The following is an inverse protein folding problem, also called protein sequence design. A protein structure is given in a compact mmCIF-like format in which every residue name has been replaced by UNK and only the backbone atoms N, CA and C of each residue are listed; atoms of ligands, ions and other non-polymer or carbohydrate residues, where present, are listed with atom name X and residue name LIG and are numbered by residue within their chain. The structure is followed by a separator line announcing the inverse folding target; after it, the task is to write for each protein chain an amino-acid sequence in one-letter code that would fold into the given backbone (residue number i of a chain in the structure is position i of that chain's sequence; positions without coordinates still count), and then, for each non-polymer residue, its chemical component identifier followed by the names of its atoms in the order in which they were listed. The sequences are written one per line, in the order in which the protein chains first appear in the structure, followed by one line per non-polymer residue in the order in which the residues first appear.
data_IF_908545785250
#
_entry.id   IF_908545785250
#
_cell.length_a   1.000
_cell.length_b   1.000
_cell.length_c   1.000
_cell.angle_alpha   90.00
_cell.angle_beta   90.00
_cell.angle_gamma   90.00
#
_symmetry.space_group_name_H-M   'P 1'
#
loop_
_entity.id
_entity.type
_entity.pdbx_description
1 polymer ?
#
# COMPACT_ATOMS: atom_id res chain seq x y z
N UNK A 1 -8.53 -3.85 9.86
CA UNK A 1 -7.15 -2.89 10.37
C UNK A 1 -6.73 -3.28 11.76
N UNK A 2 -6.61 -4.47 12.03
CA UNK A 2 -6.37 -5.08 13.53
C UNK A 2 -4.80 -4.76 13.87
N UNK A 3 -4.13 -5.00 12.71
CA UNK A 3 -2.92 -4.49 13.43
C UNK A 3 -2.50 -3.16 13.36
N UNK A 4 -2.68 -2.56 12.53
CA UNK A 4 -2.57 -0.72 13.19
C UNK A 4 -3.65 -0.21 14.54
N UNK A 5 -4.45 -0.85 14.64
CA UNK A 5 -5.17 -0.38 15.55
C UNK A 5 -4.38 -1.24 16.95
N UNK A 6 -4.04 -2.24 17.04
CA UNK A 6 -2.86 -3.23 17.80
C UNK A 6 -1.55 -1.64 18.24
N UNK A 7 -1.34 -1.39 17.21
CA UNK A 7 0.19 -0.53 17.43
C UNK A 7 -0.35 0.84 18.06
N UNK A 8 -1.40 1.21 17.56
CA UNK A 8 -2.19 2.69 18.09
C UNK A 8 -2.07 2.46 19.77
N UNK A 9 -2.83 1.26 20.04
CA UNK A 9 -3.16 1.09 21.61
C UNK A 9 -1.76 0.73 22.05
N UNK A 10 -0.43 0.24 21.91
CA UNK A 10 0.81 -0.07 22.61
C UNK A 10 1.58 1.55 21.82
N UNK A 11 1.37 2.59 20.94
CA UNK A 11 2.25 3.09 21.10
C UNK A 11 3.35 3.67 21.84
N UNK A 12 2.39 3.90 22.92
CA UNK A 12 3.45 4.63 24.35
C UNK A 12 4.86 3.29 24.23
N UNK A 13 5.18 2.15 23.91
CA UNK A 13 5.80 1.05 24.02
C UNK A 13 6.86 1.10 23.38
N UNK A 14 6.65 1.30 22.06
CA UNK A 14 7.72 1.41 20.97
C UNK A 14 8.57 3.09 21.59
N UNK A 15 9.49 3.00 21.77
CA UNK A 15 9.96 4.20 22.22
C UNK A 15 11.09 3.60 21.17
N UNK A 16 12.65 4.73 21.38
CA UNK A 16 13.26 4.93 20.25
C UNK A 16 14.68 3.69 21.41
N UNK A 17 14.83 3.93 21.99
CA UNK A 17 15.62 2.95 22.45
C UNK A 17 14.99 1.55 22.82
N UNK A 18 13.77 0.84 22.60
CA UNK A 18 12.95 -0.11 22.73
C UNK A 18 13.34 -0.48 20.63
N UNK A 19 13.61 0.67 19.69
CA UNK A 19 13.25 0.37 18.59
C UNK A 19 14.93 -0.31 18.13
N UNK A 20 15.99 0.48 18.58
CA UNK A 20 17.54 0.30 19.06
C UNK A 20 17.88 -0.84 19.04
N UNK A 21 17.26 -1.77 20.06
CA UNK A 21 17.34 -3.21 20.38
C UNK A 21 16.85 -3.82 19.62
N UNK A 22 15.83 -3.54 18.91
CA UNK A 22 15.39 -4.26 17.85
C UNK A 22 15.86 -4.23 16.28
N UNK A 23 16.78 -3.38 16.54
CA UNK A 23 17.48 -2.79 15.40
C UNK A 23 18.52 -1.92 15.45
N UNK A 24 19.69 -2.92 15.90
CA UNK A 24 21.23 -2.40 16.64
C UNK A 24 21.39 -1.16 15.30
N UNK A 25 22.30 -0.12 15.54
CA UNK A 25 23.13 0.62 14.97
C UNK A 25 24.64 -0.21 14.60
N UNK A 26 24.47 -0.17 13.14
CA UNK A 26 25.73 -1.04 12.34
C UNK A 26 25.93 -0.57 11.06
N UNK A 27 27.05 0.64 11.65
CA UNK A 27 27.89 2.13 10.50
C UNK A 27 26.81 3.11 10.92
N UNK A 28 25.78 3.06 9.75
CA UNK A 28 25.21 4.59 9.46
C UNK A 28 23.42 4.42 10.31
N UNK A 29 23.37 5.44 10.99
CA UNK A 29 22.08 5.66 11.66
C UNK A 29 20.76 5.75 10.87
N UNK A 30 20.34 4.73 9.96
CA UNK A 30 19.31 4.67 9.14
C UNK A 30 17.49 4.95 10.21
N UNK A 31 18.04 4.60 11.52
CA UNK A 31 16.61 4.06 12.21
C UNK A 31 15.91 5.35 12.46
N UNK A 32 16.62 6.84 12.85
CA UNK A 32 16.40 7.23 13.12
C UNK A 32 15.16 8.12 12.18
N UNK A 33 15.80 7.98 11.01
CA UNK A 33 14.88 8.41 9.78
C UNK A 33 13.43 7.93 9.61
N UNK A 34 13.52 6.49 9.77
CA UNK A 34 12.45 5.99 9.42
C UNK A 34 11.41 6.01 11.14
N UNK A 35 11.88 5.62 12.35
CA UNK A 35 11.27 5.74 13.43
C UNK A 35 10.69 7.68 13.57
N UNK A 36 11.27 7.99 12.82
CA UNK A 36 10.69 9.83 12.24
C UNK A 36 9.29 10.18 12.02
N UNK A 37 9.03 8.78 10.73
CA UNK A 37 7.93 9.06 10.04
C UNK A 37 6.80 8.21 11.38
N UNK A 38 7.08 7.89 12.02
CA UNK A 38 5.64 7.60 12.96
C UNK A 38 6.11 8.51 14.43
N UNK A 39 7.19 8.90 14.41
CA UNK A 39 6.89 9.57 16.28
C UNK A 39 7.07 11.71 15.55
N UNK A 40 6.52 11.96 16.57
CA UNK A 40 6.66 13.83 17.01
C UNK A 40 8.15 14.39 17.11
N UNK A 41 7.99 13.33 18.44
CA UNK A 41 9.52 13.81 18.97
C UNK A 41 10.79 12.93 19.14
N UNK A 42 10.45 12.21 18.19
CA UNK A 42 11.58 11.36 18.37
C UNK A 42 11.93 10.38 19.43
N UNK A 43 11.13 9.83 20.18
CA UNK A 43 11.27 9.43 21.78
C UNK A 43 10.09 8.34 21.35
N UNK A 44 8.86 8.50 20.78
CA UNK A 44 7.99 7.61 21.22
C UNK A 44 7.10 7.52 19.93
N UNK A 45 6.65 6.35 19.23
CA UNK A 45 5.49 6.79 18.18
C UNK A 45 4.70 7.75 17.96
N UNK A 46 3.65 8.34 17.71
CA UNK A 46 2.61 8.76 17.73
C UNK A 46 1.30 8.28 17.82
N UNK A 47 0.14 8.34 18.45
CA UNK A 47 -0.88 7.82 18.33
C UNK A 47 -1.73 8.36 16.96
N UNK A 48 -1.21 9.45 17.47
CA UNK A 48 -2.06 10.43 16.27
C UNK A 48 -1.54 10.44 14.90
N UNK A 49 -0.38 10.01 14.52
CA UNK A 49 0.14 9.90 13.02
C UNK A 49 -0.89 8.06 12.72
N UNK A 50 -0.77 7.64 13.57
CA UNK A 50 -1.26 6.26 13.10
C UNK A 50 -2.36 6.42 13.07
N UNK A 51 -3.16 7.03 13.82
CA UNK A 51 -5.20 7.38 13.70
C UNK A 51 -4.70 7.84 12.86
N UNK A 52 -4.50 9.05 12.11
CA UNK A 52 -4.64 9.33 10.73
C UNK A 52 -4.40 8.39 9.39
N UNK A 53 -3.28 7.35 9.48
CA UNK A 53 -3.23 6.47 8.68
C UNK A 53 -4.38 5.88 8.69
N UNK A 54 -4.83 5.46 9.71
CA UNK A 54 -6.24 4.37 9.86
C UNK A 54 -7.14 5.22 9.42
N UNK A 55 -7.57 6.74 9.28
CA UNK A 55 -8.86 7.33 9.17
C UNK A 55 -8.55 7.27 7.50
N UNK A 56 -7.04 7.56 6.78
CA UNK A 56 -7.33 7.80 5.24
C UNK A 56 -7.15 6.09 4.69
N UNK A 57 -7.14 4.87 5.24
CA UNK A 57 -6.77 3.93 4.69
C UNK A 57 -8.76 3.73 4.79
N UNK A 58 -9.40 4.21 5.95
CA UNK A 58 -10.72 4.00 5.98
C UNK A 58 -11.66 5.04 4.72
N UNK A 59 -10.82 6.06 4.85
CA UNK A 59 -11.45 6.74 3.48
C UNK A 59 -11.37 6.45 2.36
N UNK A 60 -10.56 5.62 1.86
CA UNK A 60 -10.02 5.10 0.69
C UNK A 60 -11.16 4.07 0.71
N UNK A 61 -11.35 3.01 1.59
CA UNK A 61 -12.04 1.70 1.53
C UNK A 61 -13.25 2.16 1.56
N UNK A 62 -13.99 3.57 1.91
CA UNK A 62 -15.32 3.75 2.10
C UNK A 62 -15.86 4.54 0.63
N UNK A 63 -14.50 5.04 0.02
CA UNK A 63 -14.87 5.68 -1.38
C UNK A 63 -14.96 4.17 -2.91
N UNK A 64 -14.32 3.38 -2.79
CA UNK A 64 -14.29 2.58 -3.69
C UNK A 64 -14.28 1.22 -3.17
N UNK A 65 -15.17 0.41 -2.19
CA UNK A 65 -15.75 -0.70 -2.02
C UNK A 65 -17.03 -0.69 -2.58
N UNK A 66 -18.06 -0.32 -2.58
CA UNK A 66 -19.03 -0.47 -3.69
C UNK A 66 -18.62 -0.72 -4.68
N UNK A 67 -18.00 0.09 -5.77
CA UNK A 67 -17.36 -0.11 -6.87
C UNK A 67 -16.77 -1.57 -7.07
N UNK A 68 -15.55 -1.69 -6.54
CA UNK A 68 -15.22 -3.29 -6.12
C UNK A 68 -16.30 -4.48 -5.91
N UNK A 69 -16.67 -4.33 -5.05
CA UNK A 69 -17.92 -4.80 -4.44
C UNK A 69 -18.76 -5.31 -5.71
N UNK A 70 -19.56 -4.18 -5.97
CA UNK A 70 -20.64 -4.84 -7.40
C UNK A 70 -19.73 -4.40 -8.71
N UNK A 71 -19.34 -3.74 -9.18
CA UNK A 71 -18.62 -3.64 -10.11
C UNK A 71 -17.89 -4.89 -10.65
N UNK A 72 -16.71 -5.12 -9.60
CA UNK A 72 -15.73 -6.04 -9.87
C UNK A 72 -16.33 -7.55 -9.41
N UNK A 73 -16.54 -7.73 -8.50
CA UNK A 73 -16.60 -8.96 -7.76
C UNK A 73 -17.96 -9.43 -8.16
N UNK A 74 -18.65 -8.81 -8.18
CA UNK A 74 -20.55 -9.76 -8.23
C UNK A 74 -20.79 -9.21 -9.71
N UNK A 75 -20.25 -8.39 -10.35
CA UNK A 75 -20.69 -7.71 -12.01
C UNK A 75 -22.02 -7.68 -12.15
N UNK A 76 -22.82 -6.52 -10.46
CA UNK A 76 -23.95 -6.60 -10.80
C UNK A 76 -24.49 -6.04 -11.51
N UNK A 77 -25.87 -6.29 -12.11
CA UNK A 77 -26.28 -6.35 -13.52
C UNK A 77 -27.46 -4.74 -13.12
N UNK A 78 -27.41 -4.51 -11.75
CA UNK A 78 -27.88 -3.08 -11.55
C UNK A 78 -27.41 -1.90 -12.09
N UNK A 79 -26.20 -2.01 -12.27
CA UNK A 79 -25.23 -1.29 -12.60
C UNK A 79 -24.26 -0.65 -11.34
N UNK A 80 -23.34 -0.11 -11.26
CA UNK A 80 -22.45 0.78 -9.86
C UNK A 80 -23.04 2.13 -10.22
N UNK A 81 -24.05 2.75 -9.59
CA UNK A 81 -23.93 3.75 -9.79
C UNK A 81 -23.02 4.89 -9.06
N UNK A 82 -21.45 4.28 -9.14
CA UNK A 82 -20.17 5.05 -8.18
C UNK A 82 -19.87 5.83 -9.37
N UNK A 83 -20.00 6.99 -8.77
CA UNK A 83 -18.65 7.58 -9.42
C UNK A 83 -17.45 7.61 -9.81
N UNK A 84 -17.02 6.47 -9.56
CA UNK A 84 -15.34 5.82 -8.87
C UNK A 84 -14.84 5.96 -10.59
N UNK A 85 -13.52 6.86 -10.74
CA UNK A 85 -13.10 6.80 -11.89
C UNK A 85 -11.81 6.34 -11.58
N UNK A 86 -11.10 5.79 -12.67
CA UNK A 86 -9.44 5.24 -12.88
C UNK A 86 -8.56 5.76 -12.03
N UNK A 87 -9.15 7.33 -11.77
CA UNK A 87 -7.93 8.19 -10.56
C UNK A 87 -8.17 8.09 -9.27
N UNK A 88 -9.37 7.50 -9.27
CA UNK A 88 -9.56 6.95 -7.50
C UNK A 88 -9.11 5.78 -6.92
N UNK A 89 -9.21 4.56 -7.86
CA UNK A 89 -8.62 3.84 -8.21
C UNK A 89 -7.03 3.76 -7.76
N UNK A 90 -6.27 4.21 -8.96
CA UNK A 90 -5.09 4.57 -8.57
C UNK A 90 -4.19 5.12 -7.40
N UNK A 91 -5.04 6.61 -7.32
CA UNK A 91 -4.86 7.38 -6.11
C UNK A 91 -5.03 6.55 -4.71
N UNK A 92 -5.70 5.38 -4.39
CA UNK A 92 -6.26 4.57 -3.56
C UNK A 92 -5.14 3.65 -3.41
N UNK A 93 -4.85 3.24 -4.24
CA UNK A 93 -3.53 2.27 -4.25
C UNK A 93 -2.28 2.88 -4.00
N UNK A 94 -1.97 4.16 -4.29
CA UNK A 94 -0.97 4.79 -3.91
C UNK A 94 -0.97 5.36 -2.48
N UNK A 95 -2.45 5.60 -1.79
CA UNK A 95 -2.79 5.71 -0.21
C UNK A 95 -2.07 4.45 0.69
N UNK A 96 -2.45 3.16 -0.26
CA UNK A 96 -2.45 1.95 0.36
C UNK A 96 -0.50 1.74 0.15
N UNK A 97 -0.34 1.60 -0.51
CA UNK A 97 1.36 1.53 -0.88
C UNK A 97 1.70 2.23 -0.17
N UNK A 98 1.82 3.22 0.31
CA UNK A 98 2.38 4.19 1.05
C UNK A 98 2.10 3.90 2.28
N UNK A 99 1.24 4.19 2.69
CA UNK A 99 0.67 3.41 4.37
C UNK A 99 1.54 2.18 4.32
N UNK A 100 1.59 0.81 3.75
CA UNK A 100 1.72 -0.28 4.01
C UNK A 100 3.45 -0.20 3.89
N UNK A 101 3.96 0.01 3.00
CA UNK A 101 5.71 0.25 3.00
C UNK A 101 6.02 1.07 4.15
N UNK A 102 5.56 1.68 4.51
CA UNK A 102 5.97 2.67 6.01
C UNK A 102 5.67 1.68 7.30
N UNK A 103 4.91 1.29 7.24
CA UNK A 103 4.93 -0.20 8.40
C UNK A 103 5.24 -1.28 8.28
N UNK A 104 5.74 -1.52 7.14
CA UNK A 104 6.68 -2.90 6.80
C UNK A 104 8.08 -2.44 6.84
N UNK A 105 8.64 -1.23 6.74
CA UNK A 105 9.79 -0.23 6.97
C UNK A 105 10.11 -0.42 8.60
N UNK A 106 9.24 0.13 9.48
CA UNK A 106 9.39 0.12 10.80
C UNK A 106 9.13 -1.02 10.99
N UNK A 107 8.41 -2.16 11.14
CA UNK A 107 8.54 -3.15 11.73
C UNK A 107 9.00 -4.68 11.48
N UNK A 108 10.23 -4.04 10.43
CA UNK A 108 10.90 -5.00 9.48
C UNK A 108 12.39 -5.02 9.30
N UNK A 109 12.68 -3.38 8.97
CA UNK A 109 14.03 -3.06 9.08
C UNK A 109 14.03 -3.19 7.09
N UNK A 110 13.18 -3.59 6.58
CA UNK A 110 13.26 -3.69 5.17
C UNK A 110 12.81 -2.81 4.37
N UNK A 111 13.52 -2.13 4.08
CA UNK A 111 13.53 -1.26 2.87
C UNK A 111 12.25 -1.30 1.96
N UNK A 112 11.16 -1.13 1.92
CA UNK A 112 10.04 -1.27 1.00
C UNK A 112 9.28 0.24 0.05
N UNK A 113 9.90 -0.02 -0.61
CA UNK A 113 10.10 1.62 -1.81
C UNK A 113 8.50 1.74 -2.22
N UNK A 114 7.76 0.11 -3.03
CA UNK A 114 6.62 0.09 -3.19
C UNK A 114 5.95 -1.61 -3.14
N UNK A 115 4.54 -1.68 -3.11
CA UNK A 115 4.45 -3.03 -3.13
C UNK A 115 3.90 -3.24 -5.03
N UNK A 116 3.88 -2.17 -5.45
CA UNK A 116 3.40 -2.33 -6.97
C UNK A 116 3.97 -3.75 -7.48
N UNK A 117 3.35 -4.49 -8.56
CA UNK A 117 4.43 -5.34 -9.42
C UNK A 117 5.11 -4.79 -10.52
N UNK A 118 6.25 -5.06 -10.73
CA UNK A 118 7.19 -4.44 -11.45
C UNK A 118 6.85 -5.30 -12.96
N UNK A 119 6.04 -4.54 -13.85
CA UNK A 119 6.30 -4.80 -15.21
C UNK A 119 7.31 -5.36 -15.73
N UNK A 120 7.32 -6.91 -15.90
CA UNK A 120 8.64 -7.27 -16.38
C UNK A 120 8.40 -7.67 -17.46
N UNK A 121 7.35 -7.25 -18.65
CA UNK A 121 7.33 -7.46 -20.18
C UNK A 121 6.62 -6.32 -20.69
N UNK A 122 6.87 -5.55 -21.89
CA UNK A 122 6.19 -5.18 -22.51
C UNK A 122 4.61 -5.99 -23.03
N UNK A 123 4.17 -5.76 -22.06
CA UNK A 123 2.62 -5.98 -22.13
C UNK A 123 1.67 -5.69 -23.08
N UNK A 124 1.97 -4.55 -23.45
CA UNK A 124 1.25 -3.53 -24.87
C UNK A 124 2.14 -4.38 -25.88
N UNK A 125 2.84 -4.88 -26.08
CA UNK A 125 3.71 -5.09 -27.44
C UNK A 125 2.84 -6.04 -28.36
N UNK A 126 1.88 -7.00 -27.56
CA UNK A 126 0.33 -7.73 -28.27
C UNK A 126 -0.23 -6.82 -28.74
N UNK A 127 -0.98 -5.65 -28.68
CA UNK A 127 -1.59 -4.67 -29.44
C UNK A 127 -0.94 -3.84 -30.73
N UNK A 128 0.91 -4.03 -30.83
CA UNK A 128 1.32 -3.30 -31.59
C UNK A 128 1.29 -4.18 -32.98
N UNK A 129 1.02 -5.21 -33.10
CA UNK A 129 0.67 -6.36 -34.56
C UNK A 129 -0.52 -6.71 -34.90
N UNK A 130 -1.28 -6.59 -35.75
CA UNK A 130 -2.38 -6.79 -36.19
C UNK A 130 -2.16 -8.50 -35.32
N UNK A 131 -3.50 -8.84 -34.77
CA UNK A 131 -3.45 -10.68 -34.52
C UNK A 131 -3.73 -11.08 -36.51
N UNK A 132 -2.69 -11.37 -36.85
CA UNK A 132 -2.76 -12.04 -38.32
C UNK A 132 -2.77 -13.55 -37.83
N UNK A 133 -4.53 -13.74 -37.57
CA UNK A 133 -4.69 -14.96 -37.43
C UNK A 133 -4.44 -16.40 -38.84
N UNK A 134 -4.04 -15.47 -39.81
CA UNK A 134 -3.09 -16.66 -40.86
C UNK A 134 -1.99 -16.61 -40.56
N UNK A 135 -1.15 -16.54 -39.47
CA UNK A 135 0.42 -17.23 -39.29
C UNK A 135 -0.49 -18.92 -38.44
N UNK A 136 -1.16 -18.53 -38.15
CA UNK A 136 -1.50 -19.67 -36.86
C UNK A 136 -2.60 -21.17 -38.20
N UNK A 137 -2.39 -21.05 -38.94
CA UNK A 137 -3.10 -21.97 -39.80
C UNK A 137 -1.80 -22.54 -40.75
N UNK A 138 -0.94 -21.87 -41.17
CA UNK A 138 0.25 -22.76 -41.43
C UNK A 138 1.66 -23.71 -40.76
N UNK A 139 0.85 -24.21 -39.58
CA UNK A 139 1.72 -24.94 -38.85
C UNK A 139 1.06 -25.94 -38.74
N UNK A 140 -0.37 -26.34 -39.09
CA UNK A 140 -0.74 -27.81 -38.74
C UNK A 140 -0.61 -28.34 -40.16
#
# INVERSE_FOLDING_TARGET
MKLLEQIKKCANQFTYDFYLQCFPINGYEWQKSIFSNLSNNGNVISEQKIENDIKELKKIKKKIAPFVDRGIAHLDKRGVSATVTYKDLDDSLEVFDSIACKYIEFLTSKSCNSLRPTIQFNWQKIFTVPLDIRKFEQEN
#
